data_IF_757693775751
#
_entry.id   IF_757693775751
#
_cell.length_a   1.000
_cell.length_b   1.000
_cell.length_c   1.000
_cell.angle_alpha   90.00
_cell.angle_beta   90.00
_cell.angle_gamma   90.00
#
_symmetry.space_group_name_H-M   'P 1'
#
loop_
_entity.id
_entity.type
_entity.pdbx_description
1 polymer ?
#
# COMPACT_ATOMS: atom_id res chain seq x y z
N UNK A 1 -32.78 72.72 70.36
CA UNK A 1 -33.05 72.31 68.98
C UNK A 1 -34.18 71.61 69.10
N UNK A 2 -35.17 71.82 68.35
CA UNK A 2 -36.42 70.90 68.37
C UNK A 2 -36.30 69.80 67.85
N UNK A 3 -36.58 69.01 68.84
CA UNK A 3 -36.79 67.48 68.69
C UNK A 3 -37.88 67.56 67.68
N UNK A 4 -38.15 67.49 66.62
CA UNK A 4 -39.28 66.90 65.67
C UNK A 4 -40.20 65.69 65.81
N UNK A 5 -40.92 66.24 66.73
CA UNK A 5 -41.63 64.96 67.07
C UNK A 5 -42.96 64.97 66.30
N UNK A 6 -42.46 64.02 64.53
CA UNK A 6 -43.27 63.82 63.66
C UNK A 6 -44.39 63.00 64.40
N UNK A 7 -45.41 63.31 64.53
CA UNK A 7 -46.53 62.87 64.93
C UNK A 7 -46.79 61.68 64.35
N UNK A 8 -47.58 60.52 65.01
CA UNK A 8 -47.08 59.10 65.14
C UNK A 8 -47.84 58.96 63.21
N UNK A 9 -48.98 59.19 63.61
CA UNK A 9 -49.43 59.59 61.95
C UNK A 9 -48.48 60.12 60.99
N UNK A 10 -48.19 60.59 60.54
CA UNK A 10 -47.01 61.05 59.75
C UNK A 10 -45.66 60.47 59.51
N UNK A 11 -45.12 59.92 60.09
CA UNK A 11 -44.05 58.30 60.46
C UNK A 11 -44.37 57.32 59.90
N UNK A 12 -45.81 56.96 59.95
CA UNK A 12 -46.65 55.88 59.92
C UNK A 12 -46.64 55.97 58.06
N UNK A 13 -47.17 56.93 57.96
CA UNK A 13 -47.43 57.67 56.45
C UNK A 13 -45.77 57.21 55.37
N UNK A 14 -45.01 58.25 55.88
CA UNK A 14 -43.68 58.05 55.60
C UNK A 14 -43.07 56.68 55.32
N UNK A 15 -42.96 56.00 56.85
CA UNK A 15 -42.73 54.64 56.23
C UNK A 15 -43.51 53.65 55.16
N UNK A 16 -44.53 54.03 55.32
CA UNK A 16 -45.39 53.38 54.09
C UNK A 16 -45.02 53.92 52.56
N UNK A 17 -45.20 55.38 52.55
CA UNK A 17 -44.32 55.45 51.74
C UNK A 17 -42.90 54.99 51.04
N UNK A 18 -42.20 54.88 51.61
CA UNK A 18 -40.41 54.36 51.70
C UNK A 18 -40.69 52.85 51.29
N UNK A 19 -41.56 51.96 52.08
CA UNK A 19 -42.02 50.62 51.53
C UNK A 19 -42.45 50.69 50.30
N UNK A 20 -42.74 51.60 49.92
CA UNK A 20 -43.55 51.75 48.22
C UNK A 20 -42.47 51.91 47.17
N UNK A 21 -41.59 52.77 47.70
CA UNK A 21 -40.91 53.06 46.48
C UNK A 21 -39.46 52.28 46.77
N UNK A 22 -39.29 51.18 47.68
CA UNK A 22 -38.46 50.29 47.87
C UNK A 22 -39.41 49.02 46.81
N UNK A 23 -40.31 49.15 47.08
CA UNK A 23 -41.43 48.15 46.11
C UNK A 23 -41.19 47.97 44.82
N UNK A 24 -41.49 49.62 44.35
CA UNK A 24 -41.23 50.02 42.95
C UNK A 24 -39.95 49.41 42.28
N UNK A 25 -38.68 49.91 43.33
CA UNK A 25 -37.63 49.95 42.81
C UNK A 25 -37.18 48.14 42.51
N UNK A 26 -37.90 47.35 43.23
CA UNK A 26 -37.82 46.00 43.20
C UNK A 26 -38.29 45.51 41.85
N UNK A 27 -39.59 46.12 41.54
CA UNK A 27 -40.02 45.31 40.85
C UNK A 27 -39.63 45.82 39.36
N UNK A 28 -39.23 46.94 38.86
CA UNK A 28 -38.23 47.96 38.16
C UNK A 28 -37.18 46.93 37.83
N UNK A 29 -36.40 46.62 38.80
CA UNK A 29 -34.92 45.82 39.14
C UNK A 29 -35.42 44.24 38.17
N UNK A 30 -36.93 44.11 38.79
CA UNK A 30 -36.98 42.32 38.08
C UNK A 30 -37.45 42.02 36.57
N UNK A 31 -37.98 43.29 36.07
CA UNK A 31 -38.46 43.70 35.37
C UNK A 31 -37.45 43.43 34.22
N UNK A 32 -36.17 44.40 34.56
CA UNK A 32 -34.81 44.66 33.72
C UNK A 32 -34.44 43.55 33.42
N UNK A 33 -34.21 42.52 34.86
CA UNK A 33 -33.17 41.85 34.88
C UNK A 33 -33.90 40.13 33.96
N UNK A 34 -35.62 40.34 34.41
CA UNK A 34 -36.14 39.29 33.94
C UNK A 34 -36.13 37.91 35.32
N UNK A 35 -35.16 38.65 36.08
CA UNK A 35 -35.10 37.45 37.16
C UNK A 35 -35.83 37.94 38.47
N UNK A 36 -36.58 36.71 39.32
CA UNK A 36 -37.03 36.76 40.28
C UNK A 36 -36.35 36.94 41.26
N UNK A 37 -34.92 36.43 41.30
CA UNK A 37 -34.19 36.16 42.35
C UNK A 37 -32.87 36.24 41.72
N UNK A 38 -32.17 37.58 42.16
CA UNK A 38 -31.01 38.02 41.41
C UNK A 38 -29.55 37.58 42.62
N UNK A 39 -29.80 38.42 43.40
CA UNK A 39 -28.65 38.09 44.50
C UNK A 39 -29.12 37.00 45.56
N UNK A 40 -27.79 36.44 46.33
CA UNK A 40 -28.31 35.58 47.40
C UNK A 40 -28.97 36.37 48.58
N UNK A 41 -29.22 37.63 48.66
CA UNK A 41 -29.88 38.21 49.27
C UNK A 41 -31.08 38.26 49.18
N UNK A 42 -31.42 37.76 47.89
CA UNK A 42 -33.50 37.95 47.65
C UNK A 42 -34.07 36.72 48.20
N UNK A 43 -32.82 35.69 48.07
CA UNK A 43 -33.28 33.88 48.20
C UNK A 43 -32.08 33.34 48.47
N UNK A 44 -31.58 32.89 48.89
CA UNK A 44 -29.59 32.59 49.24
C UNK A 44 -30.19 31.09 48.18
N UNK A 45 -31.32 29.78 49.05
CA UNK A 45 -31.76 28.62 48.85
C UNK A 45 -31.79 28.92 46.35
N UNK A 46 -32.42 29.75 46.29
CA UNK A 46 -32.95 29.56 44.85
C UNK A 46 -31.81 30.66 43.98
N UNK A 47 -30.87 31.50 44.54
CA UNK A 47 -30.01 32.01 43.55
C UNK A 47 -28.66 31.09 43.83
N UNK A 48 -28.34 30.21 44.88
CA UNK A 48 -27.25 28.94 44.35
C UNK A 48 -27.78 27.54 44.24
N UNK A 49 -28.72 27.24 44.27
CA UNK A 49 -29.55 26.89 42.84
C UNK A 49 -29.78 26.50 41.79
N UNK A 50 -29.83 28.09 41.28
CA UNK A 50 -29.85 28.32 39.58
C UNK A 50 -28.28 28.70 39.73
N UNK A 51 -27.39 29.07 40.40
CA UNK A 51 -25.97 29.07 40.12
C UNK A 51 -25.34 27.83 39.31
N UNK A 52 -25.77 26.55 40.37
CA UNK A 52 -25.20 25.56 40.15
C UNK A 52 -25.74 24.78 38.71
N UNK A 53 -27.00 25.36 38.33
CA UNK A 53 -27.77 24.60 37.45
C UNK A 53 -27.16 25.35 36.26
N UNK A 54 -26.51 26.56 36.12
CA UNK A 54 -25.49 27.56 35.37
C UNK A 54 -24.85 26.56 34.85
N UNK A 55 -24.10 26.76 35.87
CA UNK A 55 -22.55 25.72 35.97
C UNK A 55 -22.47 24.81 34.83
N UNK A 56 -23.79 23.50 35.61
CA UNK A 56 -24.03 22.21 34.84
C UNK A 56 -24.35 22.76 33.40
N UNK A 57 -24.84 23.66 32.89
CA UNK A 57 -25.48 23.88 31.80
C UNK A 57 -24.20 24.19 31.28
N UNK A 58 -23.09 24.68 31.59
CA UNK A 58 -22.17 24.90 31.08
C UNK A 58 -21.08 23.71 30.90
N UNK A 59 -20.98 23.36 31.66
CA UNK A 59 -20.29 22.00 31.42
C UNK A 59 -20.78 20.78 30.98
N UNK A 60 -21.93 20.75 30.48
CA UNK A 60 -22.82 19.85 29.31
C UNK A 60 -22.58 20.66 27.87
N UNK A 61 -22.38 22.18 27.73
CA UNK A 61 -22.19 22.63 26.73
C UNK A 61 -20.39 22.07 26.13
N UNK A 62 -19.84 22.51 27.21
CA UNK A 62 -18.12 21.86 26.95
C UNK A 62 -17.91 19.96 26.56
N UNK A 63 -19.20 19.61 27.19
CA UNK A 63 -19.10 18.13 27.22
C UNK A 63 -19.75 17.97 25.73
N UNK A 64 -20.99 18.93 25.44
CA UNK A 64 -21.45 18.42 23.87
C UNK A 64 -20.39 18.69 22.53
N UNK A 65 -19.32 19.96 23.00
CA UNK A 65 -18.40 19.98 22.61
C UNK A 65 -17.01 19.61 21.73
N UNK A 66 -16.57 18.75 23.14
CA UNK A 66 -15.95 17.69 23.02
C UNK A 66 -16.64 16.09 22.08
N UNK A 67 -17.66 16.38 22.56
CA UNK A 67 -18.45 14.89 22.10
C UNK A 67 -18.45 15.01 20.28
N UNK A 68 -18.95 16.15 19.62
CA UNK A 68 -19.14 17.05 18.53
C UNK A 68 -17.68 16.81 17.90
N UNK A 69 -16.15 17.07 18.43
CA UNK A 69 -15.05 16.48 18.31
C UNK A 69 -14.97 15.04 17.66
N UNK A 70 -15.52 14.54 18.95
CA UNK A 70 -15.00 13.15 19.08
C UNK A 70 -15.71 12.40 17.82
N UNK A 71 -16.95 12.55 17.21
CA UNK A 71 -17.83 12.17 16.24
C UNK A 71 -17.08 12.40 14.95
N UNK A 72 -16.46 13.62 15.13
CA UNK A 72 -15.74 13.92 13.54
C UNK A 72 -14.37 13.36 13.42
N UNK A 73 -13.92 12.99 14.63
CA UNK A 73 -12.55 12.11 14.24
C UNK A 73 -13.51 10.47 14.62
N UNK A 74 -14.40 9.67 15.11
CA UNK A 74 -14.80 8.85 14.24
C UNK A 74 -15.05 8.73 12.89
N UNK A 75 -15.84 9.87 12.46
CA UNK A 75 -15.77 10.33 11.17
C UNK A 75 -14.83 9.87 10.01
N UNK A 76 -14.32 10.59 10.24
CA UNK A 76 -12.54 10.59 9.56
C UNK A 76 -12.07 8.91 9.79
N UNK A 77 -12.24 8.45 11.18
CA UNK A 77 -12.48 7.04 11.38
C UNK A 77 -12.58 6.01 10.32
N UNK A 78 -13.87 6.38 9.92
CA UNK A 78 -14.84 5.55 9.17
C UNK A 78 -14.27 5.31 7.59
N UNK A 79 -14.27 7.00 7.41
CA UNK A 79 -13.78 6.76 5.91
C UNK A 79 -12.02 6.08 5.61
N UNK A 80 -11.60 6.40 6.73
CA UNK A 80 -10.61 5.83 6.46
C UNK A 80 -10.72 4.23 6.65
N UNK A 81 -11.09 3.45 7.20
CA UNK A 81 -11.86 1.98 7.21
C UNK A 81 -12.27 1.84 5.81
N UNK A 82 -13.54 2.58 5.16
CA UNK A 82 -13.81 2.47 4.25
C UNK A 82 -12.76 2.53 2.79
N UNK A 83 -12.11 3.16 2.82
CA UNK A 83 -10.92 3.25 1.94
C UNK A 83 -10.12 2.33 1.89
N UNK A 84 -9.80 1.41 3.05
CA UNK A 84 -8.71 0.43 3.58
C UNK A 84 -9.90 -0.90 3.24
N UNK A 85 -10.88 -0.91 3.00
CA UNK A 85 -11.54 -2.25 2.62
C UNK A 85 -11.71 -2.06 1.42
N UNK A 86 -11.94 -0.80 0.37
CA UNK A 86 -11.73 -1.02 -1.14
C UNK A 86 -10.22 -1.53 -2.01
N UNK A 87 -9.59 -1.01 -1.14
CA UNK A 87 -8.01 -1.77 -1.02
C UNK A 87 -8.32 -3.15 -1.05
N UNK A 88 -8.34 -3.39 -0.01
CA UNK A 88 -8.49 -5.18 0.09
C UNK A 88 -9.55 -5.94 -0.73
N UNK A 89 -10.59 -5.42 -0.89
CA UNK A 89 -11.42 -5.89 -2.34
C UNK A 89 -10.88 -5.66 -3.20
N UNK A 90 -9.57 -4.92 -3.60
CA UNK A 90 -9.18 -4.85 -4.71
C UNK A 90 -7.82 -5.92 -4.76
N UNK A 91 -7.32 -5.97 -3.73
CA UNK A 91 -5.97 -6.98 -3.56
C UNK A 91 -6.74 -8.60 -3.98
N UNK A 92 -7.45 -8.50 -3.38
CA UNK A 92 -8.12 -10.49 -3.25
C UNK A 92 -8.77 -10.56 -5.21
N UNK A 93 -9.12 -9.22 -5.53
CA UNK A 93 -9.41 -9.22 -6.98
C UNK A 93 -8.04 -9.80 -8.08
N UNK A 94 -7.07 -9.32 -7.85
CA UNK A 94 -5.77 -9.44 -8.25
C UNK A 94 -5.05 -10.98 -7.97
N UNK A 95 -5.48 -11.20 -6.52
CA UNK A 95 -4.85 -12.81 -6.12
C UNK A 95 -5.91 -13.68 -6.27
N UNK A 96 -7.20 -13.74 -7.04
CA UNK A 96 -7.87 -14.54 -7.84
C UNK A 96 -7.64 -14.61 -9.22
N UNK A 97 -6.94 -13.34 -9.80
CA UNK A 97 -6.23 -13.07 -11.09
C UNK A 97 -4.92 -14.04 -11.58
N UNK A 98 -4.21 -14.18 -10.29
CA UNK A 98 -2.98 -14.88 -10.27
C UNK A 98 -3.37 -15.92 -9.67
N UNK A 99 -4.49 -16.46 -9.24
CA UNK A 99 -4.64 -17.89 -9.09
C UNK A 99 -5.22 -18.56 -10.41
N UNK A 100 -6.05 -17.80 -10.98
CA UNK A 100 -6.44 -18.15 -12.25
C UNK A 100 -5.40 -18.60 -13.41
N UNK A 101 -4.84 -17.49 -13.41
CA UNK A 101 -3.68 -17.36 -14.20
C UNK A 101 -2.25 -19.19 -14.40
N UNK A 102 -2.52 -19.49 -15.34
CA UNK A 102 -1.85 -20.63 -15.56
C UNK A 102 -0.36 -20.22 -16.01
N UNK A 103 0.98 -20.59 -15.24
CA UNK A 103 1.88 -20.24 -15.19
C UNK A 103 2.66 -21.41 -16.75
N UNK A 104 2.86 -20.72 -18.00
CA UNK A 104 3.45 -20.96 -18.92
C UNK A 104 4.71 -20.93 -19.16
N UNK A 105 5.69 -22.47 -19.73
CA UNK A 105 7.00 -21.68 -19.83
C UNK A 105 7.06 -21.05 -21.23
N UNK A 106 8.40 -20.64 -20.72
CA UNK A 106 9.06 -19.58 -21.81
C UNK A 106 9.87 -20.33 -22.99
N UNK A 107 9.90 -20.74 -23.95
CA UNK A 107 10.74 -21.60 -24.70
C UNK A 107 11.35 -21.07 -25.92
N UNK A 108 12.68 -21.38 -26.22
CA UNK A 108 13.29 -21.16 -27.38
C UNK A 108 13.68 -22.63 -27.84
N UNK A 109 13.50 -22.62 -29.42
CA UNK A 109 13.88 -23.70 -30.05
C UNK A 109 15.02 -23.41 -31.05
N UNK A 110 15.74 -23.87 -31.05
CA UNK A 110 16.85 -23.63 -31.78
C UNK A 110 17.18 -24.71 -32.99
N UNK A 111 18.32 -24.37 -33.67
CA UNK A 111 18.64 -25.29 -35.28
C UNK A 111 17.20 -25.68 -35.97
N UNK A 112 16.50 -24.94 -36.05
CA UNK A 112 14.65 -25.79 -36.45
C UNK A 112 15.40 -25.78 -38.18
N UNK A 113 16.05 -25.40 -38.73
CA UNK A 113 16.13 -25.24 -40.18
C UNK A 113 17.75 -25.96 -40.62
N UNK A 114 18.78 -26.28 -39.83
CA UNK A 114 19.90 -26.93 -39.62
C UNK A 114 20.29 -28.27 -39.57
N UNK A 115 21.38 -28.75 -39.78
CA UNK A 115 21.69 -30.11 -39.41
C UNK A 115 21.04 -31.00 -37.64
N UNK A 116 20.67 -31.99 -37.96
CA UNK A 116 19.94 -32.33 -36.15
C UNK A 116 21.68 -32.35 -35.81
N UNK A 117 21.05 -31.48 -34.25
CA UNK A 117 22.15 -31.81 -32.90
C UNK A 117 22.12 -33.19 -32.26
N UNK A 118 23.21 -33.58 -31.57
CA UNK A 118 23.17 -34.31 -31.01
C UNK A 118 24.39 -33.98 -29.69
N UNK A 119 24.24 -34.57 -28.57
CA UNK A 119 24.80 -34.09 -27.67
C UNK A 119 26.25 -34.05 -27.90
N UNK A 120 27.12 -35.02 -28.84
CA UNK A 120 28.77 -34.72 -28.92
C UNK A 120 28.98 -33.27 -30.22
N UNK A 121 27.82 -33.36 -30.67
CA UNK A 121 28.60 -31.55 -31.95
C UNK A 121 29.18 -30.85 -30.59
N UNK A 122 30.56 -30.28 -31.10
CA UNK A 122 31.18 -29.65 -30.79
C UNK A 122 30.34 -28.13 -30.87
N UNK A 123 30.28 -27.31 -30.15
CA UNK A 123 29.75 -25.50 -30.06
C UNK A 123 30.87 -24.94 -31.00
N UNK A 124 32.27 -24.99 -30.70
CA UNK A 124 33.14 -24.21 -31.54
C UNK A 124 33.23 -24.68 -32.92
N UNK A 125 32.51 -23.90 -34.08
CA UNK A 125 32.23 -24.52 -35.34
C UNK A 125 30.82 -24.79 -35.43
N UNK A 126 30.25 -24.36 -34.85
CA UNK A 126 28.24 -24.01 -35.10
C UNK A 126 28.45 -22.57 -35.95
N UNK A 127 28.62 -22.05 -37.06
CA UNK A 127 28.29 -20.91 -37.33
C UNK A 127 29.48 -19.87 -36.99
N UNK A 128 29.23 -18.62 -36.20
CA UNK A 128 30.39 -17.85 -35.89
C UNK A 128 30.65 -18.35 -34.61
N UNK A 129 30.41 -19.48 -33.71
CA UNK A 129 30.57 -19.67 -32.32
C UNK A 129 32.49 -20.46 -32.30
N UNK A 130 33.29 -19.81 -31.69
CA UNK A 130 34.83 -20.69 -31.42
C UNK A 130 35.22 -20.45 -30.39
N UNK A 131 36.20 -20.99 -29.83
CA UNK A 131 36.88 -21.32 -28.69
C UNK A 131 37.19 -19.96 -28.27
N UNK A 132 36.87 -19.31 -27.13
CA UNK A 132 37.52 -18.52 -26.80
C UNK A 132 36.14 -17.35 -26.28
N UNK A 133 34.89 -17.60 -27.23
CA UNK A 133 33.70 -17.10 -26.97
C UNK A 133 32.89 -17.26 -25.60
N UNK A 134 32.53 -16.33 -25.11
CA UNK A 134 31.21 -16.37 -24.06
C UNK A 134 29.46 -17.00 -24.60
N UNK A 135 28.99 -17.38 -24.18
CA UNK A 135 27.67 -18.04 -24.16
C UNK A 135 26.83 -17.51 -22.56
N UNK A 136 26.50 -16.28 -22.50
CA UNK A 136 25.44 -15.59 -21.56
C UNK A 136 23.90 -15.97 -21.85
N UNK A 137 23.54 -16.83 -20.76
CA UNK A 137 22.27 -17.29 -20.57
C UNK A 137 21.47 -16.10 -19.78
N UNK A 138 20.26 -15.51 -19.70
CA UNK A 138 19.35 -15.20 -19.07
C UNK A 138 17.93 -15.22 -18.99
N UNK A 139 17.73 -15.61 -17.99
CA UNK A 139 16.03 -16.30 -17.38
C UNK A 139 15.60 -14.70 -16.43
N UNK A 140 14.64 -13.92 -16.59
CA UNK A 140 14.17 -12.73 -15.64
C UNK A 140 15.19 -12.28 -15.11
N UNK A 141 15.54 -12.07 -14.04
CA UNK A 141 16.73 -11.23 -13.33
C UNK A 141 18.06 -12.45 -13.46
N UNK A 142 18.28 -14.03 -13.34
CA UNK A 142 19.15 -14.06 -13.33
C UNK A 142 20.13 -14.60 -14.79
N UNK A 143 21.37 -14.05 -15.00
CA UNK A 143 22.27 -13.73 -15.72
C UNK A 143 23.69 -14.82 -15.26
N UNK A 144 23.30 -15.58 -16.41
CA UNK A 144 24.86 -16.41 -16.05
C UNK A 144 25.65 -16.44 -17.36
N UNK A 145 27.18 -16.92 -17.13
CA UNK A 145 27.83 -16.81 -18.05
C UNK A 145 29.19 -18.03 -18.41
N UNK A 146 29.06 -18.56 -19.77
CA UNK A 146 30.05 -19.38 -19.83
C UNK A 146 30.97 -19.36 -21.32
N UNK A 147 32.42 -19.93 -20.59
CA UNK A 147 33.19 -19.48 -21.80
C UNK A 147 33.18 -21.10 -22.64
N UNK A 148 33.38 -21.09 -24.19
CA UNK A 148 33.13 -21.70 -25.27
C UNK A 148 34.92 -22.57 -25.16
N UNK A 149 34.78 -23.87 -24.47
CA UNK A 149 36.38 -24.30 -24.78
C UNK A 149 36.87 -25.79 -24.23
N UNK A 150 38.13 -25.87 -23.81
CA UNK A 150 37.90 -27.54 -23.56
C UNK A 150 38.27 -27.61 -22.19
N UNK A 151 39.36 -26.46 -21.53
CA UNK A 151 39.34 -26.10 -20.11
C UNK A 151 38.32 -26.48 -18.97
N UNK A 152 38.53 -26.85 -17.24
CA UNK A 152 37.56 -27.34 -16.78
C UNK A 152 36.94 -25.68 -16.17
N UNK A 153 35.25 -26.23 -16.32
CA UNK A 153 34.52 -25.30 -16.23
C UNK A 153 33.66 -24.68 -17.72
N UNK A 154 34.68 -25.30 -18.43
CA UNK A 154 34.17 -24.49 -19.46
C UNK A 154 33.09 -25.27 -20.66
N UNK A 155 32.55 -24.91 -21.78
CA UNK A 155 31.65 -25.95 -22.17
C UNK A 155 32.13 -26.21 -23.99
N UNK A 156 32.21 -27.48 -24.34
CA UNK A 156 33.01 -28.05 -25.51
C UNK A 156 32.01 -28.63 -26.69
N UNK A 157 30.77 -29.01 -25.94
CA UNK A 157 30.05 -29.90 -26.72
C UNK A 157 28.47 -29.52 -26.64
N UNK A 158 26.87 -29.40 -27.73
CA UNK A 158 25.84 -29.26 -27.05
C UNK A 158 25.52 -29.66 -25.68
N UNK A 159 26.00 -31.19 -25.30
CA UNK A 159 25.78 -31.96 -23.81
C UNK A 159 26.52 -30.95 -22.79
N UNK A 160 27.69 -30.70 -22.95
CA UNK A 160 28.35 -29.73 -21.59
C UNK A 160 27.55 -28.59 -21.65
N UNK A 161 26.94 -28.08 -22.83
CA UNK A 161 25.94 -27.00 -22.46
C UNK A 161 24.46 -27.13 -21.89
N UNK A 162 24.04 -28.28 -22.37
CA UNK A 162 22.76 -29.02 -21.67
C UNK A 162 22.89 -28.80 -20.32
N UNK A 163 24.44 -30.10 -20.26
CA UNK A 163 24.53 -29.91 -18.23
C UNK A 163 25.11 -28.51 -17.32
N UNK A 164 26.00 -27.90 -17.65
CA UNK A 164 26.07 -26.28 -17.90
C UNK A 164 24.71 -25.62 -17.27
N UNK A 165 23.42 -26.03 -18.20
CA UNK A 165 22.27 -25.36 -17.35
C UNK A 165 21.69 -25.77 -16.46
N UNK A 166 21.47 -27.06 -16.61
CA UNK A 166 21.26 -28.01 -15.57
C UNK A 166 21.66 -27.98 -14.17
N UNK A 167 22.97 -27.62 -14.38
CA UNK A 167 23.61 -27.36 -13.08
C UNK A 167 23.68 -26.08 -12.63
N UNK A 168 23.25 -24.81 -13.38
CA UNK A 168 23.32 -23.46 -12.97
C UNK A 168 22.08 -23.13 -12.35
N UNK A 169 21.20 -23.40 -13.67
CA UNK A 169 20.16 -23.39 -13.02
C UNK A 169 18.70 -23.69 -12.55
N UNK A 170 19.14 -24.07 -10.95
CA UNK A 170 18.42 -24.87 -10.55
C UNK A 170 17.89 -24.61 -9.36
N UNK A 171 17.44 -23.15 -9.16
CA UNK A 171 17.04 -22.33 -8.30
C UNK A 171 15.84 -21.77 -8.62
N UNK A 172 15.79 -20.40 -8.32
CA UNK A 172 14.66 -20.00 -8.31
C UNK A 172 14.09 -19.50 -9.66
N UNK A 173 15.11 -19.22 -10.53
CA UNK A 173 14.75 -19.32 -12.12
C UNK A 173 15.06 -20.85 -12.82
N UNK A 174 14.36 -21.34 -12.46
CA UNK A 174 14.69 -22.80 -13.71
C UNK A 174 14.53 -22.77 -15.23
N UNK A 175 15.56 -23.35 -15.21
CA UNK A 175 15.96 -23.53 -17.00
C UNK A 175 16.13 -24.97 -17.04
N UNK A 176 15.51 -25.60 -18.02
CA UNK A 176 15.75 -26.80 -18.63
C UNK A 176 16.16 -26.46 -20.41
N UNK A 177 17.14 -27.51 -20.34
CA UNK A 177 18.01 -27.45 -21.53
C UNK A 177 17.74 -29.22 -22.29
N UNK A 178 17.63 -29.25 -23.60
CA UNK A 178 17.37 -30.48 -24.15
C UNK A 178 17.71 -30.75 -25.71
N UNK A 179 18.10 -31.99 -26.11
CA UNK A 179 17.73 -32.33 -27.32
C UNK A 179 16.23 -32.78 -27.71
N UNK A 180 15.24 -32.40 -28.91
CA UNK A 180 14.12 -32.90 -28.34
C UNK A 180 14.28 -33.88 -30.00
N UNK A 181 13.52 -34.73 -29.96
CA UNK A 181 13.28 -35.70 -31.00
C UNK A 181 13.67 -35.29 -32.34
N UNK A 182 13.50 -34.19 -32.84
CA UNK A 182 14.13 -34.00 -34.21
C UNK A 182 15.59 -33.34 -34.30
N UNK A 183 15.81 -33.87 -32.90
CA UNK A 183 17.95 -33.00 -33.43
C UNK A 183 17.74 -31.16 -33.11
N UNK A 184 16.61 -30.74 -32.40
CA UNK A 184 16.76 -29.51 -32.26
C UNK A 184 16.73 -28.79 -30.82
N UNK A 185 17.69 -28.22 -30.10
CA UNK A 185 18.32 -27.70 -29.07
C UNK A 185 16.78 -26.66 -28.40
N UNK A 186 16.14 -27.28 -27.29
CA UNK A 186 15.14 -26.32 -26.91
C UNK A 186 15.68 -26.22 -25.16
N UNK A 187 14.96 -24.87 -24.90
CA UNK A 187 15.48 -24.40 -23.94
C UNK A 187 14.19 -23.99 -23.40
N UNK A 188 13.69 -24.60 -22.42
CA UNK A 188 12.43 -24.13 -21.50
C UNK A 188 12.52 -23.91 -20.18
N UNK A 189 11.76 -22.58 -20.03
CA UNK A 189 12.19 -21.62 -18.34
C UNK A 189 10.56 -22.09 -17.99
N UNK A 190 10.96 -22.85 -16.89
CA UNK A 190 9.41 -22.93 -16.36
C UNK A 190 8.48 -21.99 -15.74
N UNK A 191 9.66 -21.12 -15.35
CA UNK A 191 8.92 -19.96 -14.55
C UNK A 191 8.15 -18.58 -15.80
N UNK A 192 8.00 -18.91 -17.10
CA UNK A 192 7.56 -18.07 -17.89
C UNK A 192 7.90 -17.08 -18.24
N UNK A 193 9.12 -16.43 -17.79
CA UNK A 193 9.77 -14.76 -17.96
C UNK A 193 10.64 -15.22 -18.76
N UNK A 194 11.20 -13.85 -19.56
CA UNK A 194 12.13 -13.61 -20.38
C UNK A 194 13.13 -14.89 -20.70
N UNK A 195 13.58 -15.43 -21.52
CA UNK A 195 14.69 -15.85 -21.47
C UNK A 195 15.36 -15.51 -23.02
N UNK A 196 16.49 -15.63 -22.80
CA UNK A 196 17.77 -14.69 -23.26
C UNK A 196 19.00 -15.67 -23.55
N UNK A 197 19.37 -15.78 -24.82
CA UNK A 197 21.07 -16.61 -25.43
C UNK A 197 21.64 -15.46 -25.70
N UNK A 198 22.33 -14.88 -25.82
CA UNK A 198 23.68 -13.74 -26.21
C UNK A 198 25.23 -14.75 -26.24
N UNK A 199 25.96 -14.39 -27.61
CA UNK A 199 27.45 -14.92 -27.03
C UNK A 199 27.91 -13.52 -27.64
N UNK A 200 29.27 -13.51 -26.96
CA UNK A 200 30.32 -12.56 -27.44
C UNK A 200 31.47 -13.21 -27.78
N UNK A 201 32.57 -11.71 -27.73
CA UNK A 201 33.62 -12.37 -27.77
C UNK A 201 34.73 -11.52 -27.30
N UNK A 202 34.92 -10.80 -26.18
CA UNK A 202 35.31 -9.94 -25.27
C UNK A 202 34.27 -8.60 -25.67
N UNK A 203 32.94 -8.66 -25.17
CA UNK A 203 32.48 -7.69 -25.65
C UNK A 203 31.91 -7.36 -26.83
N UNK A 204 32.38 -7.93 -28.04
CA UNK A 204 31.44 -7.94 -29.51
C UNK A 204 30.15 -9.01 -29.19
N UNK A 205 29.08 -8.51 -29.90
CA UNK A 205 28.44 -9.69 -30.08
C UNK A 205 28.81 -10.76 -31.18
N UNK A 206 28.29 -12.16 -31.03
CA UNK A 206 28.80 -13.47 -31.73
C UNK A 206 27.77 -13.83 -32.27
N UNK A 207 27.36 -13.87 -33.39
CA UNK A 207 26.01 -14.40 -34.26
C UNK A 207 26.09 -16.21 -33.96
N UNK A 208 25.03 -16.39 -32.67
CA UNK A 208 24.15 -17.92 -32.71
C UNK A 208 23.52 -18.53 -33.92
N UNK A 209 23.68 -18.36 -35.30
CA UNK A 209 23.27 -18.69 -36.28
C UNK A 209 22.81 -20.55 -36.26
N UNK A 210 24.12 -20.79 -36.32
CA UNK A 210 24.55 -21.65 -35.94
C UNK A 210 23.94 -22.96 -35.15
N UNK A 211 23.62 -22.31 -34.05
CA UNK A 211 23.44 -22.91 -32.35
C UNK A 211 21.54 -22.94 -32.55
N UNK A 212 20.91 -21.44 -32.62
CA UNK A 212 20.08 -21.35 -32.61
C UNK A 212 19.05 -20.34 -33.44
N UNK A 213 19.68 -20.38 -34.78
CA UNK A 213 19.22 -19.15 -35.57
C UNK A 213 18.82 -17.92 -35.41
N UNK A 214 17.54 -17.58 -35.35
CA UNK A 214 17.26 -16.11 -35.06
C UNK A 214 16.63 -16.31 -33.70
N UNK A 215 16.29 -17.45 -33.25
CA UNK A 215 16.00 -17.23 -31.83
C UNK A 215 16.25 -17.32 -30.93
N UNK A 216 17.13 -16.13 -30.40
CA UNK A 216 18.14 -15.56 -29.15
C UNK A 216 17.33 -15.33 -28.09
N UNK A 217 15.91 -14.93 -28.50
CA UNK A 217 15.24 -14.49 -27.06
C UNK A 217 13.59 -14.93 -27.37
N UNK A 218 12.80 -14.81 -26.32
CA UNK A 218 11.19 -15.33 -26.23
C UNK A 218 10.73 -14.85 -24.67
N UNK A 219 9.85 -14.07 -25.38
CA UNK A 219 8.75 -13.54 -24.19
C UNK A 219 7.38 -14.52 -24.29
N UNK A 220 7.36 -15.92 -24.68
CA UNK A 220 6.25 -16.89 -25.20
C UNK A 220 5.40 -17.23 -23.98
N UNK A 221 5.90 -17.10 -22.80
CA UNK A 221 5.78 -17.88 -21.57
C UNK A 221 4.50 -16.62 -20.81
N UNK A 222 3.87 -16.94 -20.04
CA UNK A 222 2.95 -16.68 -18.67
C UNK A 222 3.28 -17.00 -17.57
N UNK A 223 3.51 -15.79 -16.75
CA UNK A 223 3.90 -15.35 -15.35
C UNK A 223 2.83 -14.64 -14.47
N UNK A 224 3.46 -14.68 -13.12
CA UNK A 224 2.37 -13.97 -11.97
C UNK A 224 2.90 -12.85 -11.51
N UNK A 225 4.11 -12.73 -12.35
CA UNK A 225 5.09 -11.27 -11.19
C UNK A 225 4.19 -10.00 -11.51
N UNK A 226 3.52 -9.57 -12.52
CA UNK A 226 3.08 -8.27 -12.83
C UNK A 226 1.64 -8.39 -11.55
N UNK A 227 1.26 -9.93 -11.44
CA UNK A 227 -0.06 -10.22 -10.00
C UNK A 227 0.65 -9.46 -9.15
N UNK A 228 1.71 -9.85 -8.70
CA UNK A 228 2.30 -9.72 -7.24
C UNK A 228 2.64 -8.26 -7.29
N UNK A 229 3.31 -7.78 -8.31
CA UNK A 229 3.64 -6.24 -8.19
C UNK A 229 2.46 -5.32 -7.53
N UNK A 230 1.49 -5.59 -8.57
CA UNK A 230 0.08 -4.96 -8.32
C UNK A 230 -0.18 -5.15 -6.78
N UNK A 231 -0.32 -6.59 -6.37
CA UNK A 231 -0.52 -6.49 -5.04
C UNK A 231 0.06 -6.10 -3.52
N UNK A 232 1.27 -6.27 -4.14
CA UNK A 232 2.69 -5.52 -3.34
C UNK A 232 2.21 -3.78 -3.32
N UNK A 233 2.55 -2.96 -4.50
CA UNK A 233 1.86 -1.60 -4.64
C UNK A 233 0.78 -1.66 -3.44
N UNK A 234 -0.75 -2.06 -3.81
CA UNK A 234 -1.78 -1.83 -3.15
C UNK A 234 -1.16 -2.10 -1.70
N UNK A 235 -0.41 -3.16 -1.25
CA UNK A 235 -0.26 -3.42 0.48
C UNK A 235 0.49 -2.17 0.79
N UNK A 236 1.52 -1.43 0.16
CA UNK A 236 2.23 -0.18 0.43
C UNK A 236 1.09 1.10 0.29
N UNK A 237 0.16 0.99 -0.30
CA UNK A 237 -0.71 2.28 -0.28
C UNK A 237 -1.57 1.80 0.87
N UNK A 238 -1.97 0.51 1.34
CA UNK A 238 -2.83 0.71 2.53
C UNK A 238 -1.63 1.17 4.25
N UNK A 239 -0.26 0.77 3.55
CA UNK A 239 0.41 1.14 5.20
C UNK A 239 1.03 2.59 4.90
N UNK A 240 0.48 3.18 3.72
CA UNK A 240 0.92 4.90 3.68
C UNK A 240 -0.58 5.74 4.35
N UNK A 241 -1.85 4.58 4.54
CA UNK A 241 -3.20 5.33 4.56
C UNK A 241 -3.10 5.08 6.60
N UNK A 242 -2.54 4.21 6.60
CA UNK A 242 -2.41 3.92 8.57
C UNK A 242 -1.97 4.53 9.40
#
# INVERSE_FOLDING_TARGET
MADVVLSGAIRSNLLSMQNTTRLLDETQLRLATGLKVRSAVDSPTAFFTAQGLNNRASDLNNLLDSMGQGVKTLEAADQGIKSILKLVESMKAIANQALETKVNATTIVGNRSGAALTGGVALAGLGALATGNTLTITVGEVTETVDIGTATGEVATVQDLIDFVAATFNGDEPLEALINDQGQLEFSAANGRELSIAADNGGTAVSLAGLLGSHTSSTNGVNRDKFESDFNNLRDQIEQLA
#
